data_IF_126010460005
#
_entry.id   IF_126010460005
#
_cell.length_a   1.000
_cell.length_b   1.000
_cell.length_c   1.000
_cell.angle_alpha   90.00
_cell.angle_beta   90.00
_cell.angle_gamma   90.00
#
_symmetry.space_group_name_H-M   'P 1'
#
loop_
_entity.id
_entity.type
_entity.pdbx_description
1 polymer ?
#
# COMPACT_ATOMS: atom_id res chain seq x y z
N UNK A 1 25.71 -12.60 -4.45
CA UNK A 1 24.37 -12.06 -4.34
C UNK A 1 23.22 -12.94 -3.04
N UNK A 2 23.13 -13.88 -3.51
CA UNK A 2 22.24 -15.10 -2.87
C UNK A 2 23.19 -16.45 -2.31
N UNK A 3 22.63 -16.97 -1.56
CA UNK A 3 23.63 -18.37 -1.55
C UNK A 3 22.69 -19.55 -0.82
N UNK A 4 23.10 -20.66 -0.87
CA UNK A 4 22.12 -21.53 -0.38
C UNK A 4 22.01 -21.39 0.50
N UNK A 5 20.71 -21.91 1.23
CA UNK A 5 19.73 -21.70 2.49
C UNK A 5 20.95 -22.73 3.52
N UNK A 6 21.25 -21.98 4.79
CA UNK A 6 22.22 -22.72 5.59
C UNK A 6 21.78 -24.29 6.42
N UNK A 7 19.80 -23.61 6.81
CA UNK A 7 19.30 -24.68 7.19
C UNK A 7 18.81 -25.44 6.44
N UNK A 8 19.54 -25.89 4.74
CA UNK A 8 18.95 -27.22 4.46
C UNK A 8 17.66 -27.37 3.90
N UNK A 9 16.94 -26.10 3.79
CA UNK A 9 15.52 -26.36 3.18
C UNK A 9 15.39 -26.29 1.83
N UNK A 10 16.24 -26.29 1.07
CA UNK A 10 16.08 -25.54 -0.36
C UNK A 10 16.06 -24.74 -0.95
N UNK A 11 16.62 -24.01 -1.84
CA UNK A 11 16.73 -22.59 -2.66
C UNK A 11 17.57 -21.89 -2.26
N UNK A 12 17.29 -20.29 -2.52
CA UNK A 12 18.51 -19.38 -2.03
C UNK A 12 17.64 -18.37 -1.31
N UNK A 13 18.77 -17.62 -0.85
CA UNK A 13 18.57 -16.76 0.11
C UNK A 13 19.41 -15.86 0.02
N UNK A 14 19.06 -14.36 -0.20
CA UNK A 14 19.94 -12.99 -0.73
C UNK A 14 21.03 -12.63 0.47
N UNK A 15 21.75 -12.67 0.82
CA UNK A 15 22.46 -11.98 1.69
C UNK A 15 22.90 -10.45 1.86
N UNK A 16 22.94 -10.67 3.47
CA UNK A 16 23.25 -9.61 4.20
C UNK A 16 23.83 -8.46 3.44
N UNK A 17 25.36 -9.07 2.86
CA UNK A 17 26.19 -8.11 3.28
C UNK A 17 26.21 -7.04 2.08
N UNK A 18 25.60 -6.91 0.61
CA UNK A 18 25.24 -6.30 -0.33
C UNK A 18 24.14 -4.83 0.11
N UNK A 19 23.07 -5.58 0.90
CA UNK A 19 22.15 -4.26 1.29
C UNK A 19 22.70 -3.38 2.33
N UNK A 20 22.99 -4.19 3.33
CA UNK A 20 24.14 -3.48 4.31
C UNK A 20 24.80 -2.25 3.66
N UNK A 21 25.43 -2.85 2.46
CA UNK A 21 26.68 -1.72 2.18
C UNK A 21 25.99 -0.71 0.99
N UNK A 22 24.67 -1.53 0.86
CA UNK A 22 24.01 -0.37 -0.24
C UNK A 22 23.43 0.51 1.00
N UNK A 23 22.72 0.10 2.04
CA UNK A 23 22.34 1.08 3.17
C UNK A 23 22.91 2.02 3.83
N UNK A 24 24.25 1.77 3.97
CA UNK A 24 25.21 2.21 4.82
C UNK A 24 26.06 3.63 3.78
N UNK A 25 26.10 2.72 2.66
CA UNK A 25 26.57 4.14 1.62
C UNK A 25 25.70 5.44 1.59
N UNK A 26 24.49 5.14 1.50
CA UNK A 26 23.58 6.20 1.11
C UNK A 26 23.05 6.62 3.05
N UNK A 27 23.78 6.43 3.56
CA UNK A 27 23.30 6.79 4.75
C UNK A 27 21.70 7.22 5.07
N UNK A 28 21.37 5.61 4.91
CA UNK A 28 19.32 5.13 5.24
C UNK A 28 19.62 4.59 6.65
N UNK A 29 20.81 3.55 7.10
CA UNK A 29 20.63 2.86 8.19
C UNK A 29 19.90 3.48 9.54
N UNK A 30 19.91 4.67 9.26
CA UNK A 30 19.22 5.55 10.69
C UNK A 30 18.66 6.66 10.18
N UNK A 31 18.60 7.07 9.18
CA UNK A 31 17.60 8.29 8.10
C UNK A 31 16.58 7.98 7.40
N UNK A 32 16.10 6.66 7.26
CA UNK A 32 15.54 6.17 6.85
C UNK A 32 14.45 5.22 7.19
N UNK A 33 12.96 4.90 7.06
CA UNK A 33 12.12 4.07 7.31
C UNK A 33 12.42 2.58 6.26
N UNK A 34 13.22 1.55 6.78
CA UNK A 34 13.22 0.76 5.91
C UNK A 34 12.24 -0.66 6.46
N UNK A 35 11.43 -0.91 5.52
CA UNK A 35 10.49 -1.99 5.40
C UNK A 35 10.93 -3.17 4.73
N UNK A 36 10.50 -4.30 5.62
CA UNK A 36 10.98 -5.60 5.03
C UNK A 36 9.61 -5.92 4.44
N UNK A 37 9.60 -6.36 3.08
CA UNK A 37 8.25 -6.77 2.36
C UNK A 37 7.96 -8.46 2.54
N UNK A 38 7.38 -9.03 3.47
CA UNK A 38 7.68 -10.62 3.74
C UNK A 38 6.01 -11.13 4.34
N UNK A 39 5.56 -12.29 3.77
CA UNK A 39 4.38 -12.63 4.65
C UNK A 39 3.74 -12.64 5.85
N UNK A 40 5.34 -12.76 6.97
CA UNK A 40 5.19 -12.47 7.70
C UNK A 40 5.14 -11.15 8.78
N UNK A 41 4.63 -9.97 7.81
CA UNK A 41 4.56 -8.85 8.35
C UNK A 41 3.08 -8.39 8.68
N UNK A 42 3.30 -6.94 9.37
CA UNK A 42 1.54 -6.69 9.54
C UNK A 42 1.29 -6.37 8.54
N UNK A 43 0.27 -6.72 8.30
CA UNK A 43 -1.22 -6.72 6.93
C UNK A 43 -0.95 -5.43 6.80
N UNK A 44 -0.80 -5.23 5.21
CA UNK A 44 -1.34 -4.21 4.63
C UNK A 44 -2.72 -3.22 4.80
N UNK A 45 -2.96 -2.18 4.96
CA UNK A 45 -4.48 -1.65 5.10
C UNK A 45 -4.74 -0.41 4.68
N UNK A 46 -5.39 0.41 4.67
CA UNK A 46 -5.51 1.83 4.15
C UNK A 46 -5.19 2.79 5.19
N UNK A 47 -5.57 2.90 6.39
CA UNK A 47 -4.42 3.36 7.65
C UNK A 47 -3.45 3.36 7.50
N UNK A 48 -2.17 1.89 6.60
CA UNK A 48 -1.40 2.00 6.83
C UNK A 48 -1.02 2.78 5.62
N UNK A 49 -1.34 2.86 4.68
CA UNK A 49 -1.04 4.00 3.09
C UNK A 49 -0.64 5.15 3.79
N UNK A 50 -2.24 5.79 4.74
CA UNK A 50 -2.08 6.90 4.99
C UNK A 50 -0.80 7.65 6.09
N UNK A 51 -0.78 6.34 6.89
CA UNK A 51 0.63 6.45 7.87
C UNK A 51 1.97 6.68 7.17
N UNK A 52 2.25 5.45 6.22
CA UNK A 52 3.46 5.92 5.05
C UNK A 52 3.15 6.80 4.04
N UNK A 53 2.57 7.10 3.92
CA UNK A 53 2.22 8.83 2.69
C UNK A 53 2.55 9.67 4.23
N UNK A 54 2.20 10.07 5.33
CA UNK A 54 2.77 10.96 6.76
C UNK A 54 4.25 10.76 6.32
N UNK A 55 4.36 9.72 6.71
CA UNK A 55 6.09 9.26 6.97
C UNK A 55 6.76 9.73 5.65
N UNK A 56 6.34 9.76 4.71
CA UNK A 56 7.17 10.24 3.16
C UNK A 56 7.26 11.04 3.00
N UNK A 57 6.45 12.48 3.96
CA UNK A 57 7.23 13.93 3.90
C UNK A 57 8.39 13.89 5.14
N UNK A 58 8.70 13.10 5.78
CA UNK A 58 9.50 12.72 7.47
C UNK A 58 10.95 12.75 6.85
N UNK A 59 10.77 11.35 6.36
CA UNK A 59 11.92 10.46 5.96
C UNK A 59 11.68 9.76 4.62
N UNK A 60 13.19 9.69 3.82
CA UNK A 60 13.03 8.29 2.96
C UNK A 60 12.29 6.89 3.54
N UNK A 61 11.42 6.60 2.48
CA UNK A 61 11.30 5.00 3.48
C UNK A 61 11.82 4.31 1.68
N UNK A 62 12.40 3.21 2.57
CA UNK A 62 13.18 1.67 1.42
C UNK A 62 12.37 0.56 1.68
N UNK A 63 11.73 -0.10 0.39
CA UNK A 63 11.05 -1.45 0.58
C UNK A 63 12.52 -2.37 0.00
N UNK A 64 12.66 -3.37 1.22
CA UNK A 64 13.28 -4.56 0.97
C UNK A 64 12.17 -6.03 0.37
N UNK A 65 12.74 -5.57 -1.35
CA UNK A 65 12.09 -6.67 -2.16
C UNK A 65 12.67 -8.16 -1.84
N UNK A 66 12.12 -8.90 -0.93
CA UNK A 66 12.25 -10.41 -1.07
C UNK A 66 12.46 -11.15 -2.29
N UNK A 67 12.94 -11.84 -2.81
CA UNK A 67 13.36 -13.32 -3.77
C UNK A 67 13.52 -14.37 -2.81
N UNK A 68 13.32 -15.59 -3.78
CA UNK A 68 13.89 -16.97 -3.36
C UNK A 68 13.07 -17.10 -2.01
N UNK A 69 13.99 -17.47 -1.06
CA UNK A 69 13.41 -17.84 0.21
C UNK A 69 13.26 -16.92 1.02
N UNK A 70 13.82 -15.62 0.33
CA UNK A 70 14.09 -14.47 1.21
C UNK A 70 15.03 -13.58 1.42
N UNK A 71 15.20 -13.01 2.63
CA UNK A 71 16.86 -12.14 3.04
C UNK A 71 17.16 -12.70 4.37
N UNK A 72 18.74 -13.02 4.11
CA UNK A 72 19.14 -13.49 5.49
C UNK A 72 18.56 -12.86 6.63
N UNK A 73 17.93 -13.49 7.84
CA UNK A 73 17.56 -12.85 8.47
C UNK A 73 18.22 -12.06 9.63
N UNK A 74 19.01 -11.69 9.61
CA UNK A 74 19.72 -10.90 10.51
C UNK A 74 19.87 -9.07 9.67
N UNK A 75 18.98 -9.37 8.51
CA UNK A 75 18.37 -7.85 7.85
C UNK A 75 17.16 -7.52 9.18
N UNK A 76 17.02 -8.02 10.25
CA UNK A 76 16.21 -7.92 11.08
C UNK A 76 16.99 -6.70 12.11
N UNK A 77 17.79 -6.63 12.15
CA UNK A 77 18.39 -5.35 13.00
C UNK A 77 18.63 -4.14 12.44
N UNK A 78 18.02 -4.09 11.05
CA UNK A 78 18.60 -2.96 9.87
C UNK A 78 17.31 -2.41 9.31
N UNK A 79 16.17 -3.21 9.43
CA UNK A 79 14.36 -2.59 9.34
C UNK A 79 14.30 -2.28 10.52
N UNK A 80 12.99 -1.40 10.08
CA UNK A 80 11.97 -0.80 10.96
C UNK A 80 10.70 -1.18 11.28
N UNK A 81 10.45 -2.33 10.01
CA UNK A 81 9.20 -3.36 10.25
C UNK A 81 8.95 -3.88 9.07
N UNK A 82 7.80 -5.03 9.11
CA UNK A 82 7.95 -5.89 8.61
C UNK A 82 6.17 -5.41 7.56
N UNK A 83 6.19 -5.48 6.34
CA UNK A 83 4.72 -5.74 5.79
C UNK A 83 4.36 -6.51 4.68
N UNK A 84 2.93 -6.78 5.15
CA UNK A 84 2.46 -8.11 4.20
C UNK A 84 1.32 -7.44 3.55
N UNK A 85 1.21 -7.94 2.08
CA UNK A 85 0.07 -7.38 1.14
C UNK A 85 -0.57 -8.33 1.38
N UNK A 86 -0.92 -9.94 2.16
CA UNK A 86 -1.98 -10.71 2.30
C UNK A 86 -1.57 -11.76 2.23
N UNK A 87 -2.28 -12.86 2.58
CA UNK A 87 -1.99 -14.32 2.66
C UNK A 87 -1.73 -15.26 2.18
N UNK A 88 -0.47 -14.72 0.81
CA UNK A 88 -0.42 -15.49 -0.04
C UNK A 88 0.71 -15.27 -0.38
N UNK A 89 1.11 -16.15 -1.33
CA UNK A 89 2.79 -16.01 -1.90
C UNK A 89 3.18 -15.48 -3.37
N UNK A 90 4.11 -14.90 -3.37
CA UNK A 90 4.30 -14.17 -4.40
C UNK A 90 5.68 -14.50 -4.94
N UNK A 91 6.89 -14.39 -5.91
CA UNK A 91 8.32 -14.99 -5.97
C UNK A 91 9.04 -13.51 -5.64
N UNK A 92 8.19 -12.32 -5.84
CA UNK A 92 8.82 -11.41 -5.57
C UNK A 92 8.29 -10.15 -5.33
N UNK A 93 8.63 -9.71 -3.80
CA UNK A 93 8.79 -8.18 -3.08
C UNK A 93 8.48 -7.05 -3.96
N UNK A 94 8.98 -7.29 -4.96
CA UNK A 94 8.57 -6.07 -6.19
C UNK A 94 7.13 -5.66 -6.56
N UNK A 95 6.39 -6.68 -6.48
CA UNK A 95 4.90 -6.46 -6.79
C UNK A 95 4.27 -5.96 -5.73
N UNK A 96 4.40 -5.87 -4.36
CA UNK A 96 4.20 -5.96 -2.85
C UNK A 96 4.71 -4.46 -3.01
N UNK A 97 5.91 -3.97 -3.11
CA UNK A 97 6.57 -2.87 -3.13
C UNK A 97 5.79 -1.28 -4.33
N UNK A 98 5.20 -1.92 -5.37
CA UNK A 98 4.43 -1.40 -5.91
C UNK A 98 3.23 -1.11 -6.13
N UNK A 99 2.45 -1.83 -5.34
CA UNK A 99 1.23 -2.08 -4.45
C UNK A 99 1.29 -0.84 -3.80
N UNK A 100 2.18 -0.69 -2.91
CA UNK A 100 2.35 -0.01 -1.35
C UNK A 100 2.48 1.42 -2.30
N UNK A 101 3.60 1.24 -3.04
CA UNK A 101 3.70 2.72 -3.57
C UNK A 101 2.54 3.48 -4.54
N UNK A 102 1.66 2.54 -5.04
CA UNK A 102 0.59 3.15 -5.53
C UNK A 102 -0.38 3.71 -4.47
N UNK A 103 -0.56 2.92 -3.58
CA UNK A 103 -1.39 3.38 -2.10
C UNK A 103 -0.89 4.50 -1.62
N UNK A 104 0.43 4.73 -1.29
CA UNK A 104 0.42 6.05 -0.78
C UNK A 104 0.64 7.64 -1.71
N UNK A 105 1.23 7.13 -2.95
CA UNK A 105 0.99 8.17 -4.42
C UNK A 105 -0.19 8.27 -4.80
N UNK A 106 -1.55 7.69 -4.28
CA UNK A 106 -2.62 8.35 -4.83
C UNK A 106 -3.49 9.37 -3.33
N UNK A 107 -2.33 9.03 -2.13
CA UNK A 107 -2.86 9.77 -0.83
C UNK A 107 -2.33 11.14 -0.67
N UNK A 108 -1.06 11.42 -2.06
CA UNK A 108 -0.35 12.97 -2.27
C UNK A 108 -1.71 13.92 -2.80
N UNK A 109 -1.22 15.03 -2.01
CA UNK A 109 -2.26 16.26 -2.23
C UNK A 109 -2.09 16.33 -3.96
N UNK A 110 -3.51 16.90 -4.19
CA UNK A 110 -3.29 16.65 -5.81
C UNK A 110 -3.14 15.59 -6.69
N UNK A 111 -3.16 14.45 -6.33
CA UNK A 111 -2.64 13.51 -7.35
C UNK A 111 -4.80 12.97 -7.52
N UNK A 112 -5.34 12.52 -6.59
CA UNK A 112 -6.53 12.19 -6.69
C UNK A 112 -7.30 13.46 -6.09
N UNK A 113 -8.73 13.97 -6.40
CA UNK A 113 -9.56 15.05 -6.16
C UNK A 113 -9.60 14.28 -4.74
N UNK A 114 -10.01 15.63 -3.37
CA UNK A 114 -10.51 14.53 -2.33
C UNK A 114 -11.88 14.62 -1.82
N UNK A 115 -12.66 14.95 -3.07
CA UNK A 115 -14.16 14.23 -3.32
C UNK A 115 -14.09 12.98 -3.80
N UNK A 116 -13.21 12.47 -4.74
CA UNK A 116 -13.11 10.85 -4.93
C UNK A 116 -12.31 9.76 -3.52
N UNK A 117 -11.78 10.34 -2.92
CA UNK A 117 -10.78 10.01 -1.76
C UNK A 117 -12.40 9.86 -0.66
N UNK A 118 -12.96 10.92 -0.63
CA UNK A 118 -13.98 10.53 0.44
C UNK A 118 -14.65 9.58 0.32
N UNK A 119 -15.59 8.93 -0.88
CA UNK A 119 -16.17 7.70 -0.94
C UNK A 119 -15.43 6.44 -1.19
N UNK A 120 -14.41 6.50 -0.96
CA UNK A 120 -13.18 4.89 -1.23
C UNK A 120 -13.89 3.95 -0.31
N UNK A 121 -13.89 3.02 -0.61
CA UNK A 121 -13.72 1.79 0.20
C UNK A 121 -12.56 2.04 1.35
N UNK A 122 -12.36 1.31 2.49
CA UNK A 122 -12.23 0.92 3.55
C UNK A 122 -11.37 3.04 3.72
N UNK A 123 -12.62 3.87 3.79
CA UNK A 123 -11.53 4.97 3.99
C UNK A 123 -12.64 5.01 5.42
N UNK A 124 -13.53 4.45 6.10
CA UNK A 124 -13.97 5.24 7.37
C UNK A 124 -13.53 4.09 8.50
N UNK A 125 -13.83 2.57 7.97
CA UNK A 125 -13.06 1.48 9.02
C UNK A 125 -12.18 0.26 7.63
N UNK A 126 -11.61 -0.71 8.54
CA UNK A 126 -10.94 -1.03 7.51
C UNK A 126 -12.03 -2.86 7.71
N UNK A 127 -13.14 -2.44 8.04
CA UNK A 127 -14.60 -3.25 7.79
C UNK A 127 -14.65 -4.30 6.55
N UNK A 128 -15.11 -5.46 5.91
CA UNK A 128 -14.87 -5.63 4.74
C UNK A 128 -16.61 -5.35 4.72
N UNK A 129 -16.89 -4.63 5.14
CA UNK A 129 -18.28 -4.08 4.87
C UNK A 129 -18.31 -2.37 4.65
N UNK A 130 -17.22 -2.00 4.80
CA UNK A 130 -17.06 -0.47 4.29
C UNK A 130 -16.38 -0.20 3.15
N UNK A 131 -17.71 -0.67 1.73
CA UNK A 131 -17.24 -0.99 0.79
C UNK A 131 -17.91 0.38 0.08
N UNK A 132 -17.43 0.81 -1.23
CA UNK A 132 -17.81 1.96 -2.12
C UNK A 132 -19.40 0.93 -2.99
N UNK A 133 -19.76 2.26 -3.37
CA UNK A 133 -21.29 1.88 -4.19
C UNK A 133 -21.11 1.34 -5.52
N UNK A 134 -22.06 0.27 -5.67
CA UNK A 134 -21.97 0.04 -7.51
C UNK A 134 -21.71 1.29 -8.44
N UNK A 135 -21.03 1.48 -9.19
CA UNK A 135 -20.76 2.29 -10.62
C UNK A 135 -21.71 2.12 -11.06
N UNK A 136 -21.98 2.96 -12.00
CA UNK A 136 -22.66 2.89 -13.28
C UNK A 136 -22.54 4.14 -14.45
N UNK A 137 -22.62 3.60 -15.42
CA UNK A 137 -21.91 4.37 -16.60
C UNK A 137 -23.02 4.27 -18.09
N UNK A 138 -23.47 5.24 -18.39
CA UNK A 138 -24.17 4.93 -19.97
C UNK A 138 -23.56 4.18 -20.69
N UNK A 139 -24.53 3.48 -21.73
CA UNK A 139 -25.72 3.60 -22.19
C UNK A 139 -26.71 2.92 -20.18
N UNK A 140 -27.51 3.55 -20.53
CA UNK A 140 -29.17 3.33 -19.34
C UNK A 140 -29.26 1.62 -19.49
N UNK A 141 -28.84 1.10 -20.64
CA UNK A 141 -29.74 0.18 -20.54
C UNK A 141 -28.79 -1.04 -21.76
N UNK A 142 -28.15 -1.67 -20.88
CA UNK A 142 -27.21 -2.72 -22.20
C UNK A 142 -27.58 -3.82 -22.04
N UNK A 143 -28.26 -4.05 -22.78
CA UNK A 143 -28.65 -6.26 -23.30
C UNK A 143 -29.95 -6.57 -22.31
N UNK A 144 -30.80 -5.42 -22.00
CA UNK A 144 -31.48 -5.73 -21.15
C UNK A 144 -31.58 -5.33 -19.89
N UNK A 145 -29.67 -5.02 -19.04
CA UNK A 145 -29.78 -4.85 -18.10
C UNK A 145 -29.56 -3.07 -17.64
N UNK A 146 -30.68 -2.78 -16.81
CA UNK A 146 -30.54 -1.57 -17.11
C UNK A 146 -30.27 -0.56 -15.57
N UNK A 147 -29.80 0.53 -15.77
CA UNK A 147 -29.16 1.06 -14.25
C UNK A 147 -30.43 1.01 -13.62
N UNK A 148 -30.20 0.87 -12.05
CA UNK A 148 -31.70 0.96 -11.11
C UNK A 148 -32.24 2.35 -11.27
N UNK A 149 -33.58 2.35 -11.32
CA UNK A 149 -34.08 3.92 -11.36
C UNK A 149 -34.01 4.63 -10.10
N UNK A 150 -33.95 3.88 -8.83
CA UNK A 150 -33.30 4.95 -7.70
C UNK A 150 -31.95 6.09 -8.09
N UNK A 151 -31.00 5.10 -8.71
CA UNK A 151 -30.03 5.99 -8.72
C UNK A 151 -30.31 7.39 -10.18
N UNK A 152 -31.16 7.43 -10.68
CA UNK A 152 -31.73 8.23 -11.73
C UNK A 152 -32.20 9.76 -10.93
N UNK A 153 -32.35 9.02 -9.69
CA UNK A 153 -32.87 10.98 -8.40
C UNK A 153 -32.40 10.69 -7.56
N UNK A 154 -30.02 10.60 -7.50
CA UNK A 154 -29.19 11.02 -6.82
C UNK A 154 -29.38 12.33 -6.73
N UNK A 155 -30.04 12.92 -5.36
CA UNK A 155 -29.72 14.46 -4.81
C UNK A 155 -28.37 14.87 -5.56
N UNK A 156 -28.50 16.60 -6.03
CA UNK A 156 -27.68 16.80 -6.38
C UNK A 156 -26.42 17.61 -5.46
N UNK A 157 -25.45 17.30 -5.50
CA UNK A 157 -24.73 17.33 -4.55
C UNK A 157 -24.48 18.77 -4.09
N UNK A 158 -25.12 18.99 -2.56
CA UNK A 158 -25.07 19.95 -1.75
C UNK A 158 -23.83 20.39 -1.83
N UNK A 159 -23.45 21.78 -2.27
CA UNK A 159 -22.84 22.65 -1.82
C UNK A 159 -22.64 22.89 -0.81
N UNK A 160 -22.12 22.38 0.94
CA UNK A 160 -22.24 22.55 1.50
C UNK A 160 -22.08 24.02 1.76
N UNK A 161 -22.65 25.03 2.59
CA UNK A 161 -23.50 26.27 2.69
C UNK A 161 -21.55 26.65 3.25
N UNK A 162 -21.10 27.42 3.05
CA UNK A 162 -19.94 28.66 3.61
C UNK A 162 -20.75 29.76 4.41
N UNK A 163 -21.38 29.48 5.64
CA UNK A 163 -22.07 30.62 6.06
C UNK A 163 -21.39 31.95 6.57
N UNK A 164 -22.22 32.47 6.06
CA UNK A 164 -21.25 34.24 6.12
C UNK A 164 -21.14 34.40 7.69
N UNK A 165 -20.53 34.92 8.57
CA UNK A 165 -20.30 35.78 9.25
C UNK A 165 -20.73 34.96 10.97
N UNK A 166 -19.75 34.88 11.32
CA UNK A 166 -19.29 35.32 13.42
C UNK A 166 -18.08 35.21 13.66
#
# INVERSE_FOLDING_TARGET
>A
MDFPDVGGRGGMVISIEPIYKLLEKNKLLNNAHIILLCPRGNKLTQTRFRELEKLSSEAPIVFLCGHYEGIDERISHFISERLSIGNYIISSGTLAASVILEGIVRLIPNVISEESLEFESFNHSESPTDLDFPCYAPPKNFLGYKIPEHLGKAPKKSKSVKNKNS
#
